data_IF_166001833658
#
_entry.id   IF_166001833658
#
_cell.length_a   1.000
_cell.length_b   1.000
_cell.length_c   1.000
_cell.angle_alpha   90.00
_cell.angle_beta   90.00
_cell.angle_gamma   90.00
#
_symmetry.space_group_name_H-M   'P 1'
#
loop_
_entity.id
_entity.type
_entity.pdbx_description
1 polymer ?
#
# COMPACT_ATOMS: atom_id res chain seq x y z
N UNK A 1 -57.32 25.20 -5.77
CA UNK A 1 -56.37 25.60 -5.23
C UNK A 1 -55.48 24.11 -4.61
N UNK A 2 -54.50 23.54 -5.22
CA UNK A 2 -54.19 22.08 -4.85
C UNK A 2 -52.62 22.68 -4.70
N UNK A 3 -52.31 22.44 -3.04
CA UNK A 3 -51.15 22.67 -2.15
C UNK A 3 -49.90 21.41 -2.70
N UNK A 4 -49.21 21.72 -3.17
CA UNK A 4 -48.09 20.37 -3.29
C UNK A 4 -47.05 20.65 -2.10
N UNK A 5 -47.04 20.04 -1.36
CA UNK A 5 -46.21 19.43 -0.25
C UNK A 5 -44.94 19.45 -1.11
N UNK A 6 -43.60 20.20 -0.41
CA UNK A 6 -42.52 19.69 -1.04
C UNK A 6 -41.75 19.40 0.10
N UNK A 7 -41.34 18.28 0.28
CA UNK A 7 -40.65 16.95 1.11
C UNK A 7 -38.92 17.60 0.79
N UNK A 8 -38.45 18.24 1.42
CA UNK A 8 -36.94 18.45 1.44
C UNK A 8 -36.43 17.30 1.89
N UNK A 9 -35.74 16.70 1.45
CA UNK A 9 -34.83 15.00 1.77
C UNK A 9 -33.58 15.84 2.25
N UNK A 10 -33.00 15.99 3.79
CA UNK A 10 -31.87 16.13 3.98
C UNK A 10 -31.03 15.16 4.19
N UNK A 11 -30.06 14.83 3.14
CA UNK A 11 -28.87 14.04 2.84
C UNK A 11 -27.92 14.20 4.39
N UNK A 12 -27.89 13.51 5.53
CA UNK A 12 -26.80 13.50 6.05
C UNK A 12 -25.79 12.66 5.60
N UNK A 13 -24.64 13.97 5.39
CA UNK A 13 -23.43 13.06 4.82
C UNK A 13 -22.50 12.80 6.57
N UNK A 14 -22.60 11.43 6.74
CA UNK A 14 -22.27 10.84 7.72
C UNK A 14 -20.23 10.99 7.36
N UNK A 15 -19.68 11.32 8.42
CA UNK A 15 -18.60 11.28 8.08
C UNK A 15 -17.61 9.15 7.91
N UNK A 16 -17.25 9.50 7.75
CA UNK A 16 -16.43 8.08 7.15
C UNK A 16 -15.30 8.18 7.69
N UNK A 17 -15.01 8.02 8.60
CA UNK A 17 -13.53 7.86 9.24
C UNK A 17 -13.35 6.50 8.86
N UNK A 18 -12.02 6.52 8.01
CA UNK A 18 -11.21 5.60 7.62
C UNK A 18 -10.48 4.79 8.79
N UNK A 19 -10.99 3.74 9.55
CA UNK A 19 -10.59 2.94 10.62
C UNK A 19 -9.42 2.45 10.04
N UNK A 20 -8.00 2.61 10.69
CA UNK A 20 -6.97 1.75 9.93
C UNK A 20 -7.04 0.48 11.06
N UNK A 21 -7.06 -0.69 10.24
CA UNK A 21 -7.18 -2.27 10.47
C UNK A 21 -5.50 -2.47 11.50
N UNK A 22 -5.05 -2.52 12.50
CA UNK A 22 -4.31 -3.01 13.20
C UNK A 22 -3.48 -4.22 11.95
N UNK A 23 -2.40 -4.64 11.44
CA UNK A 23 -1.39 -5.30 10.71
C UNK A 23 -2.59 -5.58 9.25
N UNK A 24 -2.99 -4.16 8.77
CA UNK A 24 -3.03 -4.17 7.28
C UNK A 24 -2.84 -2.99 6.45
N UNK A 25 -1.91 -3.54 5.51
CA UNK A 25 -1.55 -2.40 4.71
C UNK A 25 -2.59 -2.13 3.48
N UNK A 26 -2.42 -1.21 2.77
CA UNK A 26 -2.96 -1.27 1.37
C UNK A 26 -1.86 -1.36 0.18
N UNK A 27 -2.30 -1.53 -1.14
CA UNK A 27 -1.23 -1.59 -2.09
C UNK A 27 -2.27 -1.43 -3.53
N UNK A 28 -1.83 -0.02 -3.72
CA UNK A 28 -2.56 0.23 -5.25
C UNK A 28 -1.61 -0.08 -6.48
N UNK A 29 -2.34 -0.53 -7.17
CA UNK A 29 -1.35 -1.38 -8.62
C UNK A 29 -2.20 -0.61 -9.60
N UNK A 30 -1.42 0.31 -10.71
CA UNK A 30 -2.10 1.20 -12.19
C UNK A 30 -0.53 0.38 -12.61
N UNK A 31 -1.72 -0.01 -14.13
CA UNK A 31 -1.45 -0.76 -15.29
C UNK A 31 -1.50 1.01 -16.61
N UNK A 32 -0.36 1.48 -17.19
CA UNK A 32 -0.81 2.22 -17.99
C UNK A 32 0.48 2.13 -19.19
N UNK A 33 -0.34 1.35 -20.06
CA UNK A 33 0.45 0.64 -21.38
C UNK A 33 1.46 -0.28 -20.63
N UNK A 34 2.62 0.50 -21.21
CA UNK A 34 4.00 -0.64 -20.70
C UNK A 34 4.41 0.04 -19.18
N UNK A 35 3.67 0.70 -18.48
CA UNK A 35 4.07 0.75 -17.13
C UNK A 35 3.26 0.34 -15.46
N UNK A 36 3.92 -0.08 -14.82
CA UNK A 36 3.09 -0.83 -13.65
C UNK A 36 3.62 0.18 -12.60
N UNK A 37 2.74 0.32 -11.95
CA UNK A 37 3.17 1.06 -10.69
C UNK A 37 2.47 0.84 -9.20
N UNK A 38 3.03 0.79 -8.26
CA UNK A 38 3.30 0.03 -7.03
C UNK A 38 2.90 0.89 -6.18
N UNK A 39 1.90 1.65 -5.26
CA UNK A 39 1.92 2.04 -4.30
C UNK A 39 1.79 1.75 -3.26
N UNK A 40 2.75 1.80 -2.37
CA UNK A 40 2.19 1.10 -0.73
C UNK A 40 1.82 1.85 0.13
N UNK A 41 1.09 1.19 1.58
CA UNK A 41 1.06 2.66 2.17
C UNK A 41 0.78 1.02 3.50
N UNK A 42 1.69 1.23 4.61
CA UNK A 42 1.85 0.61 5.74
C UNK A 42 1.87 0.75 6.94
N UNK A 43 1.11 1.06 7.39
CA UNK A 43 0.87 1.05 8.96
C UNK A 43 2.38 0.83 9.58
N UNK A 44 2.96 1.65 10.46
CA UNK A 44 4.19 1.92 11.30
C UNK A 44 4.49 0.40 12.03
N UNK A 45 3.08 0.35 12.75
CA UNK A 45 2.90 -0.47 13.91
C UNK A 45 3.07 -1.71 13.38
N UNK A 46 2.41 -2.26 12.37
CA UNK A 46 2.54 -3.10 11.38
C UNK A 46 3.66 -3.70 10.83
N UNK A 47 4.63 -2.78 10.50
CA UNK A 47 6.03 -3.31 10.05
C UNK A 47 6.59 -3.01 10.86
N UNK A 48 6.85 -2.61 12.79
CA UNK A 48 7.59 -2.36 13.10
C UNK A 48 7.27 -2.81 15.15
N UNK A 49 6.11 -2.57 15.15
CA UNK A 49 5.11 -2.67 16.60
C UNK A 49 4.94 -1.72 17.04
N UNK A 50 5.59 -0.22 16.58
CA UNK A 50 4.82 0.85 17.43
C UNK A 50 4.37 1.93 16.60
N UNK A 51 3.79 3.40 16.72
CA UNK A 51 3.25 4.53 15.95
C UNK A 51 4.04 5.78 16.62
N UNK A 52 5.03 6.04 16.94
CA UNK A 52 6.09 6.86 17.43
C UNK A 52 7.20 6.80 16.99
N UNK A 53 8.01 7.47 17.76
CA UNK A 53 9.23 7.63 17.50
C UNK A 53 10.33 6.95 18.45
N UNK A 54 11.29 5.90 17.96
CA UNK A 54 11.87 5.06 18.40
C UNK A 54 12.48 5.60 19.79
N UNK A 55 12.38 4.94 21.02
CA UNK A 55 12.73 5.32 22.14
C UNK A 55 14.04 4.34 21.96
N UNK A 56 14.77 3.55 21.98
CA UNK A 56 15.88 2.45 22.10
C UNK A 56 16.16 2.12 20.88
N UNK A 57 17.83 2.12 21.08
CA UNK A 57 18.76 1.26 19.64
C UNK A 57 17.51 0.20 19.45
N UNK A 58 17.30 -0.48 19.74
CA UNK A 58 16.39 -2.19 19.26
C UNK A 58 15.14 -1.59 18.38
N UNK A 59 14.69 -0.18 18.56
CA UNK A 59 13.76 0.11 18.19
C UNK A 59 13.95 0.92 16.79
N UNK A 60 15.34 1.95 16.83
CA UNK A 60 15.98 2.53 16.14
C UNK A 60 16.18 1.56 14.75
N UNK A 61 16.80 0.43 15.45
CA UNK A 61 17.50 -0.82 14.05
C UNK A 61 16.25 -1.49 13.49
N UNK A 62 14.83 -1.65 14.12
CA UNK A 62 14.02 -2.26 13.80
C UNK A 62 13.17 -1.15 12.47
N UNK A 63 13.11 -0.29 12.60
CA UNK A 63 12.71 0.94 11.76
C UNK A 63 14.01 1.08 10.71
N UNK A 64 15.07 0.89 10.48
CA UNK A 64 16.08 0.71 9.75
C UNK A 64 16.05 -0.59 9.00
N UNK A 65 16.25 -1.58 9.84
CA UNK A 65 15.20 -3.45 9.33
C UNK A 65 14.38 -3.04 7.86
N UNK A 66 13.06 -2.45 8.63
CA UNK A 66 12.05 -2.21 7.92
C UNK A 66 12.21 -1.00 6.24
N UNK A 67 13.41 0.13 6.47
CA UNK A 67 14.36 0.64 5.58
C UNK A 67 14.39 -0.58 4.37
N UNK A 68 15.09 -1.30 5.01
CA UNK A 68 16.40 -2.15 4.04
C UNK A 68 15.15 -2.92 3.38
N UNK A 69 14.66 -3.92 4.01
CA UNK A 69 13.40 -4.79 3.68
C UNK A 69 12.42 -3.88 1.96
N UNK A 70 12.46 -2.91 2.66
CA UNK A 70 11.31 -2.00 1.36
C UNK A 70 12.51 -1.95 0.12
N UNK A 71 13.78 -1.06 0.34
CA UNK A 71 14.82 -1.09 -0.49
C UNK A 71 15.24 -2.22 -1.68
N UNK A 72 15.16 -3.55 -0.57
CA UNK A 72 15.33 -4.67 -1.45
C UNK A 72 14.42 -5.23 -2.43
N UNK A 73 13.19 -4.09 -2.94
CA UNK A 73 12.26 -4.84 -3.81
C UNK A 73 11.29 -5.70 -3.53
N UNK A 74 10.65 -5.49 -2.30
CA UNK A 74 9.33 -6.37 -2.19
C UNK A 74 8.13 -6.98 -3.16
N UNK A 75 8.25 -6.56 -4.15
CA UNK A 75 7.92 -6.88 -5.45
C UNK A 75 8.27 -7.14 -6.76
N UNK A 76 7.37 -8.74 -6.89
CA UNK A 76 7.96 -9.59 -8.51
C UNK A 76 6.87 -8.99 -9.37
N UNK A 77 6.79 -8.43 -10.51
CA UNK A 77 6.13 -8.96 -11.59
C UNK A 77 6.35 -10.14 -12.33
N UNK A 78 4.82 -11.12 -12.76
CA UNK A 78 5.39 -11.95 -13.50
C UNK A 78 6.47 -12.22 -14.60
N UNK A 79 7.15 -12.93 -15.17
CA UNK A 79 8.62 -13.00 -15.28
C UNK A 79 8.63 -12.81 -16.78
N UNK A 80 6.90 -13.19 -17.59
CA UNK A 80 7.06 -13.15 -18.78
C UNK A 80 6.76 -12.15 -19.43
N UNK A 81 6.15 -10.79 -18.36
CA UNK A 81 6.01 -9.30 -18.45
C UNK A 81 7.85 -8.55 -18.62
N UNK A 82 8.48 -9.24 -18.78
CA UNK A 82 9.88 -8.54 -18.60
C UNK A 82 9.72 -7.31 -18.13
N UNK A 83 9.16 -6.63 -17.04
CA UNK A 83 9.42 -5.75 -16.20
C UNK A 83 10.62 -5.46 -15.41
N UNK A 84 11.23 -4.33 -15.68
CA UNK A 84 11.80 -3.67 -15.11
C UNK A 84 12.06 -2.54 -14.02
N UNK A 85 12.47 -2.54 -12.79
CA UNK A 85 12.51 -1.08 -12.17
C UNK A 85 13.25 -0.12 -12.76
N UNK A 86 12.72 1.05 -12.77
CA UNK A 86 12.45 2.07 -12.99
C UNK A 86 13.11 3.84 -12.42
N UNK A 87 11.64 3.56 -11.38
CA UNK A 87 11.98 4.52 -10.39
C UNK A 87 11.29 3.61 -8.67
N UNK A 88 11.96 4.01 -7.45
CA UNK A 88 11.32 3.93 -6.36
C UNK A 88 11.78 5.06 -5.08
N UNK A 89 10.28 5.44 -4.77
CA UNK A 89 10.46 6.61 -3.73
C UNK A 89 9.88 5.71 -1.87
N UNK A 90 10.94 5.49 -1.27
CA UNK A 90 9.92 5.43 0.45
C UNK A 90 10.79 5.92 1.08
N UNK A 91 9.20 6.75 1.12
CA UNK A 91 9.41 7.81 2.98
C UNK A 91 8.66 6.80 4.29
N UNK A 92 10.25 6.82 5.17
CA UNK A 92 9.75 6.22 6.17
C UNK A 92 9.54 7.34 7.25
N UNK A 93 8.66 7.35 8.08
CA UNK A 93 8.51 7.79 9.71
C UNK A 93 9.95 8.13 10.68
N UNK A 94 10.21 8.91 10.78
CA UNK A 94 11.21 9.56 11.93
C UNK A 94 12.56 9.16 11.00
N UNK A 95 13.05 8.65 10.13
CA UNK A 95 14.17 8.18 9.39
C UNK A 95 14.63 9.41 8.74
N UNK A 96 13.87 9.97 7.73
CA UNK A 96 13.78 10.98 6.94
C UNK A 96 13.73 12.35 7.48
N UNK A 97 14.07 12.74 8.87
CA UNK A 97 14.54 13.70 9.28
C UNK A 97 13.35 14.28 9.84
N UNK A 98 11.25 13.87 9.08
CA UNK A 98 9.82 14.43 9.55
C UNK A 98 9.79 13.61 10.55
N UNK A 99 8.83 14.31 11.52
CA UNK A 99 8.43 14.05 12.34
C UNK A 99 6.60 13.72 12.16
N UNK A 100 5.74 13.00 12.04
CA UNK A 100 4.24 12.94 11.68
C UNK A 100 3.88 13.84 12.70
N UNK A 101 2.65 15.02 12.28
CA UNK A 101 2.10 15.59 13.10
C UNK A 101 1.45 15.21 14.45
N UNK A 102 1.50 15.23 15.68
CA UNK A 102 0.89 15.12 16.14
C UNK A 102 -0.83 14.53 16.32
N UNK A 103 -1.04 13.10 16.72
CA UNK A 103 -2.28 12.73 16.29
C UNK A 103 -2.60 12.21 15.00
N UNK A 104 -1.49 12.10 13.69
CA UNK A 104 -1.61 11.58 12.33
C UNK A 104 -1.52 10.16 12.71
N UNK A 105 -2.05 9.22 11.59
CA UNK A 105 -1.41 8.05 11.53
C UNK A 105 -0.15 8.13 10.98
N UNK A 106 0.77 7.14 11.34
CA UNK A 106 2.08 6.94 10.82
C UNK A 106 2.29 6.26 9.89
N UNK A 107 2.51 6.20 8.55
CA UNK A 107 2.11 5.01 7.80
C UNK A 107 3.98 5.23 7.17
N UNK A 108 4.56 4.03 6.74
CA UNK A 108 5.72 3.82 5.61
C UNK A 108 4.39 4.19 3.97
N UNK A 109 5.26 4.89 3.67
CA UNK A 109 4.60 5.36 2.41
C UNK A 109 6.16 4.53 1.19
N UNK A 110 5.56 3.41 0.38
CA UNK A 110 6.52 3.52 -0.82
C UNK A 110 5.86 3.40 -2.36
N UNK A 111 6.62 3.97 -3.16
CA UNK A 111 6.53 3.47 -4.55
C UNK A 111 7.18 3.19 -5.52
N UNK A 112 6.97 2.42 -6.60
CA UNK A 112 7.82 1.67 -7.26
C UNK A 112 7.44 1.53 -8.64
N UNK A 113 8.01 2.09 -9.82
CA UNK A 113 7.91 2.34 -10.74
C UNK A 113 8.38 0.82 -11.61
N UNK A 114 7.60 0.71 -12.40
CA UNK A 114 8.27 -0.71 -13.63
C UNK A 114 7.76 -0.46 -15.02
N UNK A 115 8.75 -0.64 -15.94
CA UNK A 115 8.67 -0.53 -17.32
C UNK A 115 8.34 -2.33 -18.09
N UNK A 116 7.81 -2.21 -18.30
CA UNK A 116 7.17 -4.00 -18.92
C UNK A 116 7.81 -3.96 -20.60
N UNK A 117 8.56 -4.96 -20.98
CA UNK A 117 8.37 -5.45 -22.27
C UNK A 117 7.48 -5.76 -22.93
N UNK A 118 7.25 -6.56 -22.06
CA UNK A 118 5.58 -7.45 -22.79
C UNK A 118 4.61 -7.06 -21.71
N UNK A 119 3.82 -5.80 -21.94
CA UNK A 119 2.39 -5.60 -20.57
C UNK A 119 1.63 -6.41 -21.17
N UNK A 120 1.10 -6.83 -21.87
CA UNK A 120 0.31 -7.82 -22.31
C UNK A 120 0.23 -9.31 -21.78
N UNK A 121 1.50 -9.70 -21.54
CA UNK A 121 1.64 -10.56 -20.17
C UNK A 121 2.40 -10.57 -18.81
N UNK A 122 1.89 -9.28 -18.53
CA UNK A 122 1.87 -8.84 -17.34
C UNK A 122 -0.13 -9.62 -16.55
N UNK A 123 0.19 -10.57 -15.27
CA UNK A 123 -0.97 -11.27 -15.35
C UNK A 123 -1.05 -11.43 -13.90
N UNK A 124 0.45 -10.57 -12.75
CA UNK A 124 0.56 -10.99 -11.87
C UNK A 124 1.50 -10.43 -11.16
N UNK A 125 1.50 -9.96 -9.81
CA UNK A 125 2.64 -9.03 -8.87
C UNK A 125 2.46 -10.05 -7.57
N UNK A 126 3.64 -10.83 -7.62
CA UNK A 126 4.12 -11.38 -5.66
C UNK A 126 4.95 -9.98 -5.36
N UNK A 127 4.22 -10.62 -3.86
CA UNK A 127 5.05 -9.47 -2.85
C UNK A 127 5.89 -10.95 -1.62
N UNK A 128 6.94 -10.08 -1.26
CA UNK A 128 7.59 -11.07 -0.11
C UNK A 128 7.38 -10.29 1.15
N UNK A 129 6.68 -8.98 1.57
CA UNK A 129 6.04 -8.21 2.36
C UNK A 129 5.89 -8.88 4.03
N UNK A 130 5.59 -9.91 3.71
CA UNK A 130 5.06 -10.97 4.86
C UNK A 130 6.03 -11.75 5.44
N UNK A 131 6.92 -11.99 4.48
CA UNK A 131 8.08 -12.56 5.40
C UNK A 131 8.98 -11.69 6.01
N UNK A 132 9.16 -10.13 5.71
CA UNK A 132 10.08 -9.19 6.36
C UNK A 132 8.67 -8.85 7.43
N UNK A 133 7.63 -8.51 7.06
CA UNK A 133 7.08 -7.69 8.59
C UNK A 133 5.92 -8.75 8.87
N UNK A 134 6.44 -9.50 10.11
CA UNK A 134 5.65 -10.89 10.80
C UNK A 134 4.34 -10.14 11.45
N UNK A 135 4.11 -8.84 11.74
CA UNK A 135 2.95 -8.40 11.95
C UNK A 135 1.96 -8.01 11.09
N UNK A 136 2.00 -7.42 9.64
CA UNK A 136 1.35 -7.70 8.19
C UNK A 136 0.94 -8.87 8.26
N UNK A 137 -0.33 -9.15 8.58
CA UNK A 137 -1.33 -10.13 8.07
C UNK A 137 -1.79 -10.14 6.94
N UNK A 138 -2.58 -8.89 6.61
CA UNK A 138 -3.27 -8.41 5.45
C UNK A 138 -2.66 -7.31 4.28
N UNK A 139 -2.89 -7.41 3.09
CA UNK A 139 -2.53 -6.39 2.43
C UNK A 139 -3.95 -6.29 1.27
N UNK A 140 -4.64 -4.98 1.83
CA UNK A 140 -5.40 -4.84 0.81
C UNK A 140 -5.01 -4.13 -0.40
N UNK A 141 -5.42 -4.95 -1.58
CA UNK A 141 -4.81 -4.47 -3.06
C UNK A 141 -5.83 -4.16 -3.80
N UNK A 142 -5.69 -2.91 -4.61
CA UNK A 142 -6.59 -2.78 -5.37
C UNK A 142 -6.26 -2.17 -6.35
N UNK A 143 -6.46 -2.98 -8.07
CA UNK A 143 -5.43 -2.62 -9.23
C UNK A 143 -6.81 -2.15 -10.28
N UNK A 144 -6.00 -1.02 -11.06
CA UNK A 144 -6.81 -0.16 -12.65
C UNK A 144 -5.47 -0.81 -13.43
N UNK A 145 -6.25 -1.00 -14.63
CA UNK A 145 -5.48 -1.16 -15.83
C UNK A 145 -6.30 -1.59 -17.05
N UNK A 146 -5.61 -1.54 -17.74
CA UNK A 146 -6.21 -2.01 -19.30
C UNK A 146 -7.44 -3.58 -19.45
N UNK A 147 -7.06 -4.14 -18.12
CA UNK A 147 -8.43 -5.73 -18.08
C UNK A 147 -9.01 -5.09 -17.37
N UNK A 148 -9.62 -3.60 -17.24
CA UNK A 148 -10.41 -3.05 -16.02
C UNK A 148 -9.79 -3.23 -14.43
N UNK A 149 -10.69 -3.07 -14.03
CA UNK A 149 -10.61 -3.31 -12.08
C UNK A 149 -10.54 -4.03 -11.66
N UNK A 150 -9.78 -4.78 -10.09
CA UNK A 150 -9.70 -5.25 -9.48
C UNK A 150 -9.67 -5.12 -8.21
N UNK A 151 -10.15 -6.10 -7.10
CA UNK A 151 -9.50 -5.63 -5.91
C UNK A 151 -9.23 -7.22 -4.97
N UNK A 152 -8.70 -7.33 -4.59
CA UNK A 152 -8.05 -8.54 -3.56
C UNK A 152 -7.45 -8.14 -2.51
N UNK A 153 -7.68 -9.88 -1.61
CA UNK A 153 -6.81 -9.67 -0.29
C UNK A 153 -5.75 -9.92 -0.07
N UNK A 154 -4.34 -9.92 -0.39
CA UNK A 154 -3.30 -10.81 0.24
C UNK A 154 -3.04 -10.80 1.41
N UNK A 155 -2.61 -12.33 1.91
CA UNK A 155 -2.25 -12.88 2.92
C UNK A 155 -0.55 -13.67 3.23
N UNK A 156 -0.29 -13.68 3.82
CA UNK A 156 1.26 -14.83 3.75
C UNK A 156 0.79 -16.29 2.96
N UNK A 157 -0.39 -16.19 3.00
CA UNK A 157 -0.25 -17.64 2.18
C UNK A 157 -0.87 -17.43 1.21
N UNK A 158 -1.52 -16.24 0.52
CA UNK A 158 -1.52 -16.02 -0.61
C UNK A 158 -0.73 -14.78 -1.24
N UNK A 159 0.56 -14.44 -1.16
CA UNK A 159 0.99 -13.45 -1.14
C UNK A 159 1.00 -12.90 -3.15
N UNK A 160 0.45 -13.52 -3.74
CA UNK A 160 0.43 -12.59 -5.27
C UNK A 160 -1.19 -12.11 -5.32
N UNK A 161 -0.85 -10.49 -5.77
CA UNK A 161 -2.49 -10.25 -6.67
C UNK A 161 -2.31 -10.31 -8.43
N UNK A 162 -3.64 -11.47 -8.68
CA UNK A 162 -3.37 -11.91 -10.47
C UNK A 162 -4.68 -11.21 -10.84
N UNK A 163 -4.75 -11.24 -12.29
CA UNK A 163 -6.45 -10.18 -13.16
C UNK A 163 -6.06 -11.49 -14.59
#
# INVERSE_FOLDING_TARGET
>A
MKTVLAIAVLFLALPVCAQHVHGEGRLDVVIDRDQLTLSLELPLDAAVGFERAPRNEAERAALASAGRALHALPFAPNPTARCALQAKDISLPYLDGKAPAAGEHVDIVASYVFRCADPAALKSVETTLFKDFKRLYRLASRRVGPSGQGAMRLTPNRPSLTW
#
